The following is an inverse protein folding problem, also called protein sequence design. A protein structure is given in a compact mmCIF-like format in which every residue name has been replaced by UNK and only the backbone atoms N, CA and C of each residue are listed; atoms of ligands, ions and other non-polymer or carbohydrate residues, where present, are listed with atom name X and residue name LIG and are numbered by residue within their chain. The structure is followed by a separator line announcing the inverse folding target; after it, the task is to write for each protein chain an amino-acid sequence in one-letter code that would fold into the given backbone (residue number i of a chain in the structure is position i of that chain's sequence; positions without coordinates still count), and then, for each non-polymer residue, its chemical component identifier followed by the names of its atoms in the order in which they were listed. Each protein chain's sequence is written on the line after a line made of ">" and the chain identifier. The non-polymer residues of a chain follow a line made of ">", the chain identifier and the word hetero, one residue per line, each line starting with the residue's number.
data_IF_140787028792
#
_entry.id   IF_140787028792
#
_cell.length_a   1.000
_cell.length_b   1.000
_cell.length_c   1.000
_cell.angle_alpha   90.00
_cell.angle_beta   90.00
_cell.angle_gamma   90.00
#
_symmetry.space_group_name_H-M   'P 1'
#
loop_
_entity.id
_entity.type
_entity.pdbx_description
1 polymer ?
#
# COMPACT_ATOMS: atom_id res chain seq x y z
N UNK A 1 8.65 5.03 -7.07
CA UNK A 1 8.04 4.23 -6.24
C UNK A 1 8.76 3.27 -5.74
N UNK A 2 9.44 2.97 -4.58
CA UNK A 2 10.15 1.86 -3.57
C UNK A 2 9.29 1.50 -3.00
N UNK A 3 9.75 -0.33 -2.66
CA UNK A 3 8.89 -1.28 -1.96
C UNK A 3 10.19 -1.78 -0.80
N UNK A 4 10.01 -1.82 0.73
CA UNK A 4 10.53 -2.45 1.38
C UNK A 4 9.86 -3.75 2.18
N UNK A 5 9.99 -4.91 1.95
CA UNK A 5 9.41 -5.95 2.22
C UNK A 5 9.37 -6.32 3.48
N UNK A 6 9.74 -5.85 4.60
CA UNK A 6 9.74 -6.10 6.05
C UNK A 6 10.40 -7.26 6.25
N UNK A 7 12.02 -7.23 5.26
CA UNK A 7 12.54 -9.09 6.03
C UNK A 7 13.64 -8.15 6.77
N UNK A 8 14.94 -8.91 7.12
CA UNK A 8 15.76 -9.13 7.76
C UNK A 8 16.64 -7.73 7.66
N UNK A 9 16.48 -7.38 6.30
CA UNK A 9 17.78 -6.42 5.89
C UNK A 9 16.49 -5.37 5.22
N UNK A 10 16.55 -3.93 5.94
CA UNK A 10 16.49 -2.46 5.29
C UNK A 10 16.32 -2.79 3.86
N UNK A 11 16.46 -3.06 3.22
CA UNK A 11 16.54 -3.04 1.99
C UNK A 11 15.21 -2.17 1.14
N UNK A 12 15.41 -1.42 0.41
CA UNK A 12 14.14 -0.69 -0.26
C UNK A 12 14.67 -0.86 -2.16
N UNK A 13 13.73 -1.65 -2.87
CA UNK A 13 14.09 -2.40 -3.91
C UNK A 13 12.72 -1.31 -5.18
N UNK A 14 13.52 -0.93 -5.83
CA UNK A 14 12.88 0.07 -6.86
C UNK A 14 11.59 -0.53 -7.32
N UNK A 15 10.34 -0.43 -6.91
CA UNK A 15 8.84 -1.07 -7.64
C UNK A 15 8.63 -0.19 -9.03
N UNK A 16 8.96 1.17 -8.90
CA UNK A 16 8.61 1.52 -10.66
C UNK A 16 8.80 3.15 -10.41
N UNK A 17 8.53 3.73 -11.57
CA UNK A 17 8.39 5.25 -11.85
C UNK A 17 6.96 5.42 -12.71
N UNK A 18 6.33 6.37 -12.22
CA UNK A 18 5.09 6.95 -13.25
C UNK A 18 5.58 8.17 -14.39
N UNK A 19 4.50 8.37 -14.75
CA UNK A 19 5.16 9.17 -15.84
C UNK A 19 5.52 10.87 -15.23
N UNK A 20 6.19 11.43 -16.45
CA UNK A 20 6.20 13.14 -15.93
C UNK A 20 5.10 13.90 -15.85
N UNK A 21 4.99 14.62 -15.52
CA UNK A 21 3.42 15.12 -15.86
C UNK A 21 4.09 17.18 -15.69
N UNK A 22 3.77 17.63 -17.24
CA UNK A 22 4.55 18.94 -17.28
C UNK A 22 3.51 20.08 -16.80
N UNK A 23 4.00 21.43 -15.88
CA UNK A 23 3.41 22.70 -15.83
C UNK A 23 2.00 22.08 -15.09
N UNK A 24 2.28 21.57 -13.80
CA UNK A 24 1.06 21.20 -12.75
C UNK A 24 1.34 21.14 -11.31
N UNK A 25 1.21 21.97 -11.01
CA UNK A 25 0.97 21.86 -9.34
C UNK A 25 0.17 21.29 -8.50
N UNK A 26 -0.48 20.34 -8.99
CA UNK A 26 -0.80 19.38 -8.83
C UNK A 26 -1.17 18.18 -9.66
N UNK A 27 -0.23 17.54 -9.56
CA UNK A 27 -0.18 16.11 -10.63
C UNK A 27 -0.76 15.34 -10.40
N UNK A 28 -1.87 14.93 -11.32
CA UNK A 28 -2.05 13.05 -11.19
C UNK A 28 -2.16 12.20 -11.91
N UNK A 29 -1.16 11.24 -11.53
CA UNK A 29 -0.44 10.31 -11.89
C UNK A 29 -1.68 9.20 -12.12
N UNK A 30 -1.41 8.62 -13.64
CA UNK A 30 -2.19 7.36 -14.12
C UNK A 30 -1.52 5.77 -13.84
N UNK A 31 -0.33 6.04 -14.08
CA UNK A 31 0.54 4.82 -13.84
C UNK A 31 0.49 4.14 -11.95
N UNK A 32 0.01 2.90 -12.43
CA UNK A 32 -0.49 2.30 -10.90
C UNK A 32 0.66 1.11 -11.20
N UNK A 33 0.90 0.29 -10.16
CA UNK A 33 2.50 -0.51 -10.32
C UNK A 33 1.35 -2.18 -8.86
N UNK A 34 1.66 -3.38 -9.42
CA UNK A 34 1.09 -4.50 -8.54
C UNK A 34 2.42 -4.75 -7.84
N UNK A 35 1.57 -4.97 -6.16
CA UNK A 35 2.16 -5.78 -5.62
C UNK A 35 1.67 -6.68 -4.34
N UNK A 36 2.89 -7.99 -4.49
CA UNK A 36 2.20 -8.31 -3.27
C UNK A 36 1.96 -8.19 -1.69
N UNK A 37 1.23 -8.09 -1.33
CA UNK A 37 1.14 -7.76 0.30
C UNK A 37 0.45 -8.72 1.38
N UNK A 38 1.67 -8.92 2.34
CA UNK A 38 1.46 -10.04 3.33
C UNK A 38 1.21 -9.03 4.53
N UNK A 39 0.32 -9.37 5.30
CA UNK A 39 -0.33 -8.50 6.64
C UNK A 39 0.73 -8.76 7.84
N UNK A 40 0.88 -10.13 7.63
CA UNK A 40 1.86 -10.52 8.64
C UNK A 40 3.50 -9.82 8.67
N UNK A 41 3.32 -8.87 7.36
CA UNK A 41 4.74 -8.06 7.20
C UNK A 41 4.69 -6.89 7.17
N UNK A 42 5.71 -6.43 8.04
CA UNK A 42 5.82 -5.04 8.19
C UNK A 42 5.88 -4.44 6.80
N UNK A 43 5.65 -4.20 5.19
CA UNK A 43 5.99 -3.82 4.55
C UNK A 43 5.94 -1.85 4.51
N UNK A 44 6.58 -1.38 3.89
CA UNK A 44 6.40 0.09 3.98
C UNK A 44 6.97 0.51 1.91
N UNK A 45 6.11 1.72 1.75
CA UNK A 45 6.30 1.62 0.62
C UNK A 45 6.77 3.71 1.04
N UNK A 46 7.88 3.56 -0.27
CA UNK A 46 8.52 5.24 -0.30
C UNK A 46 8.26 5.63 -1.88
N UNK A 47 7.58 6.50 -1.64
CA UNK A 47 7.35 7.70 -2.69
C UNK A 47 8.54 8.72 -2.65
N UNK A 48 8.97 9.30 -3.48
CA UNK A 48 10.23 9.94 -3.72
C UNK A 48 9.80 10.79 -4.90
N UNK A 49 9.84 11.86 -5.07
CA UNK A 49 9.07 13.22 -5.69
C UNK A 49 10.26 13.93 -5.92
N UNK A 50 10.21 14.25 -7.46
CA UNK A 50 11.23 15.11 -8.30
C UNK A 50 10.80 16.16 -8.95
N UNK A 51 11.29 17.13 -9.30
CA UNK A 51 10.73 17.91 -10.12
C UNK A 51 12.14 17.79 -11.12
N UNK A 52 11.31 17.36 -12.75
CA UNK A 52 12.24 16.77 -13.92
C UNK A 52 12.71 18.00 -14.78
N UNK A 53 13.91 18.39 -14.97
CA UNK A 53 14.40 19.60 -15.91
C UNK A 53 15.27 18.56 -16.81
N UNK A 54 15.55 19.04 -17.90
CA UNK A 54 16.30 18.70 -18.53
C UNK A 54 17.66 18.67 -18.54
N UNK A 55 18.13 19.35 -17.41
CA UNK A 55 19.35 19.32 -17.33
C UNK A 55 19.42 19.01 -15.90
N UNK A 56 18.98 18.55 -14.81
CA UNK A 56 19.24 18.00 -13.35
C UNK A 56 17.95 17.84 -12.88
N UNK A 57 17.75 16.67 -12.05
CA UNK A 57 16.11 16.94 -11.66
C UNK A 57 16.64 16.93 -10.07
N UNK A 58 15.91 17.97 -9.92
CA UNK A 58 15.53 18.45 -8.67
C UNK A 58 15.02 17.62 -7.53
N UNK A 59 15.66 17.13 -5.99
CA UNK A 59 14.77 16.00 -5.63
C UNK A 59 13.93 17.09 -4.47
N UNK A 60 12.25 16.92 -4.82
CA UNK A 60 11.62 17.53 -3.71
C UNK A 60 11.27 17.59 -2.49
N UNK A 61 11.19 16.16 -2.44
CA UNK A 61 11.23 15.09 -0.86
C UNK A 61 10.48 13.68 -1.10
N UNK A 62 10.07 13.26 0.05
CA UNK A 62 10.00 11.77 -0.29
C UNK A 62 8.67 11.47 0.99
N UNK A 63 7.67 10.79 1.21
CA UNK A 63 7.03 10.31 2.31
C UNK A 63 7.40 8.50 2.18
N UNK A 64 7.33 8.07 3.53
CA UNK A 64 7.34 6.44 3.62
C UNK A 64 6.17 6.49 4.67
N UNK A 65 5.86 5.33 4.31
CA UNK A 65 4.61 4.97 4.59
C UNK A 65 4.15 3.06 4.97
N UNK A 66 3.79 2.51 6.02
CA UNK A 66 3.73 1.33 6.41
C UNK A 66 2.12 0.76 5.14
N UNK A 67 2.69 -0.15 4.58
CA UNK A 67 1.18 -0.73 3.50
C UNK A 67 -0.12 -1.32 4.92
N UNK A 68 0.19 -1.77 5.48
CA UNK A 68 -0.69 -1.95 6.59
C UNK A 68 -1.39 -0.98 7.05
N UNK A 69 -1.02 0.10 6.91
CA UNK A 69 -1.70 1.57 7.28
C UNK A 69 -2.97 1.76 6.17
N UNK A 70 -2.53 1.67 5.39
CA UNK A 70 -3.23 1.83 4.02
C UNK A 70 -4.32 1.23 3.72
N UNK A 71 -3.75 0.05 3.81
CA UNK A 71 -4.79 -1.27 3.48
C UNK A 71 -5.59 -1.80 4.83
N UNK A 72 -5.36 -0.64 5.65
CA UNK A 72 -6.85 -0.79 6.99
C UNK A 72 -7.43 0.32 7.12
N UNK A 73 -7.36 1.22 5.88
CA UNK A 73 -7.95 2.43 5.74
C UNK A 73 -9.18 2.23 4.96
N UNK A 74 -10.29 3.18 5.62
CA UNK A 74 -12.19 2.98 5.14
C UNK A 74 -11.73 3.01 3.47
N UNK A 75 -11.08 3.88 2.90
CA UNK A 75 -11.51 4.16 1.39
C UNK A 75 -9.64 3.41 0.86
N UNK A 76 -9.12 3.08 1.50
CA UNK A 76 -7.94 2.39 0.86
C UNK A 76 -7.00 3.56 0.64
N UNK A 77 -7.02 4.66 1.00
CA UNK A 77 -6.56 5.75 0.84
C UNK A 77 -5.40 6.26 2.00
N UNK A 78 -4.66 7.22 1.62
CA UNK A 78 -3.73 8.07 2.58
C UNK A 78 -3.31 9.21 1.91
N UNK A 79 -3.38 9.94 2.68
CA UNK A 79 -2.67 11.71 2.66
C UNK A 79 -1.80 11.77 3.55
N UNK A 80 -0.10 12.02 2.99
CA UNK A 80 0.65 12.71 3.85
C UNK A 80 1.45 14.00 3.53
N UNK A 81 2.13 14.46 4.20
CA UNK A 81 3.10 16.12 4.01
C UNK A 81 4.13 15.13 3.86
N UNK A 82 4.75 15.79 2.25
CA UNK A 82 6.05 15.38 1.77
C UNK A 82 7.18 15.93 2.28
N UNK A 83 8.08 15.36 2.74
CA UNK A 83 9.12 16.24 3.31
C UNK A 83 10.58 15.94 2.62
N UNK A 84 11.29 16.99 2.74
CA UNK A 84 12.37 17.53 2.04
C UNK A 84 13.74 16.78 2.91
N UNK A 85 15.16 17.06 2.41
CA UNK A 85 16.33 16.17 3.37
C UNK A 85 16.62 16.78 4.82
N UNK A 86 16.07 18.17 4.47
CA UNK A 86 15.87 19.73 5.92
C UNK A 86 14.67 19.40 6.62
N UNK A 87 13.67 18.01 6.13
CA UNK A 87 12.79 18.05 6.87
C UNK A 87 11.72 19.03 6.90
N UNK A 88 11.41 19.98 5.79
CA UNK A 88 10.99 20.78 5.55
C UNK A 88 9.41 20.55 4.68
N UNK A 89 8.60 20.65 4.68
CA UNK A 89 7.19 20.11 4.34
C UNK A 89 6.82 20.97 3.19
N UNK A 90 7.53 20.40 1.86
CA UNK A 90 7.23 20.74 0.31
C UNK A 90 6.04 20.11 -0.42
N UNK A 91 5.28 19.73 0.05
CA UNK A 91 3.53 19.27 -0.80
C UNK A 91 3.12 18.28 0.26
N UNK A 92 1.76 17.75 -0.11
CA UNK A 92 1.58 16.82 0.09
C UNK A 92 1.25 15.67 -1.00
N UNK A 93 1.03 14.43 -0.87
CA UNK A 93 0.65 13.52 -1.69
C UNK A 93 -0.47 12.75 -0.99
N UNK A 94 -1.48 12.35 -2.11
CA UNK A 94 -2.11 11.39 -1.52
C UNK A 94 -2.19 10.06 -2.94
N UNK A 95 -1.87 9.32 -2.17
CA UNK A 95 -2.05 7.05 -2.41
C UNK A 95 -3.01 6.40 -2.02
N UNK A 96 -3.31 5.66 -2.98
CA UNK A 96 -4.75 4.96 -3.27
C UNK A 96 -3.90 2.69 -3.65
N UNK A 97 -4.56 2.54 -2.40
CA UNK A 97 -4.37 1.23 -3.09
C UNK A 97 -5.42 0.31 -3.18
N UNK A 98 -5.32 -0.93 -3.99
CA UNK A 98 -6.83 -1.30 -4.40
C UNK A 98 -6.44 -2.89 -4.32
N UNK A 99 -7.28 -3.49 -3.55
CA UNK A 99 -7.24 -5.19 -3.91
C UNK A 99 -7.49 -5.73 -4.71
N UNK A 100 -6.24 -5.82 -6.06
CA UNK A 100 -6.79 -6.50 -7.26
C UNK A 100 -6.75 -7.98 -6.64
N UNK A 101 -8.51 -8.17 -6.53
CA UNK A 101 -8.90 -9.41 -6.47
C UNK A 101 -8.10 -10.59 -7.70
N UNK A 102 -7.82 -10.95 -7.72
CA UNK A 102 -7.58 -12.60 -8.26
C UNK A 102 -8.60 -13.77 -7.56
N UNK A 103 -10.00 -13.80 -8.67
CA UNK A 103 -10.97 -14.16 -7.97
C UNK A 103 -11.11 -15.81 -7.90
N UNK A 104 -11.02 -16.07 -6.51
CA UNK A 104 -11.32 -17.31 -5.70
C UNK A 104 -10.90 -17.37 -4.37
N UNK A 105 -11.12 -16.17 -3.52
CA UNK A 105 -10.85 -16.60 -1.90
C UNK A 105 -11.89 -17.49 -1.49
N UNK A 106 -11.30 -18.82 -1.39
CA UNK A 106 -12.22 -20.04 -0.77
C UNK A 106 -12.14 -19.54 0.70
N UNK A 107 -13.22 -19.44 0.98
CA UNK A 107 -13.69 -19.10 2.97
C UNK A 107 -13.49 -20.43 3.73
N UNK A 108 -12.29 -20.49 4.11
CA UNK A 108 -12.53 -21.72 5.79
C UNK A 108 -13.50 -21.04 6.44
N UNK A 109 -13.91 -22.07 6.99
CA UNK A 109 -15.18 -21.04 8.67
C UNK A 109 -14.98 -22.78 9.43
N UNK A 110 -14.83 -22.16 10.81
CA UNK A 110 -15.06 -23.48 11.97
C UNK A 110 -17.05 -23.04 12.71
N UNK A 111 -17.43 -23.95 12.63
CA UNK A 111 -18.66 -23.93 12.98
C UNK A 111 -18.80 -24.54 14.95
N UNK A 112 -19.37 -23.89 15.67
CA UNK A 112 -19.38 -24.66 16.66
C UNK A 112 -21.41 -24.73 17.62
N UNK A 113 -21.65 -25.71 17.82
CA UNK A 113 -23.39 -25.46 18.23
C UNK A 113 -23.06 -26.03 19.50
N UNK A 114 -23.81 -25.90 20.54
CA UNK A 114 -23.71 -25.96 21.96
C UNK A 114 -25.58 -25.88 22.68
N UNK A 115 -25.65 -27.22 23.98
CA UNK A 115 -27.06 -27.85 24.14
C UNK A 115 -27.89 -28.37 23.28
N UNK A 116 -27.51 -29.18 22.35
CA UNK A 116 -28.21 -30.28 21.28
C UNK A 116 -29.19 -31.33 21.99
N UNK A 117 -30.26 -31.89 21.62
CA UNK A 117 -30.56 -32.70 22.26
C UNK A 117 -29.81 -34.11 22.51
N UNK A 118 -30.44 -35.33 23.33
CA UNK A 118 -29.10 -36.21 23.65
C UNK A 118 -29.26 -37.28 22.32
N UNK A 119 -29.17 -37.30 21.33
CA UNK A 119 -28.97 -37.96 19.72
C UNK A 119 -27.71 -38.11 19.63
N UNK A 120 -26.67 -38.82 19.23
CA UNK A 120 -25.22 -39.42 19.05
C UNK A 120 -24.73 -39.03 17.45
N UNK A 121 -25.68 -38.16 16.53
CA UNK A 121 -24.93 -37.84 15.53
C UNK A 121 -25.41 -36.27 14.68
N UNK A 122 -24.06 -35.51 14.35
CA UNK A 122 -24.59 -34.07 14.05
C UNK A 122 -24.20 -33.56 12.99
N UNK A 123 -24.07 -33.34 11.70
CA UNK A 123 -23.91 -33.31 10.09
C UNK A 123 -23.82 -31.15 10.41
N UNK A 124 -23.23 -30.94 10.10
CA UNK A 124 -23.48 -29.24 9.74
C UNK A 124 -23.05 -29.43 8.16
N UNK A 125 -23.86 -28.78 7.28
CA UNK A 125 -23.77 -28.11 5.95
C UNK A 125 -23.38 -26.84 5.86
N UNK A 126 -22.30 -26.45 4.61
CA UNK A 126 -22.22 -25.44 3.96
C UNK A 126 -22.64 -25.43 2.76
#
# INVERSE_FOLDING_TARGET
>A
VYINNGGHTDSWGLLGKTETIENSLNPVFVTSFELAYFFEKNQKARFDVYDVDVSSNEFIGSVEIALGRIMGSPSQSYTADIVNKKQDKTGRITVKFEKVSQSNDVIFFTGRAYNLPTKKKFILFG
#
